data_IF_574149938507
#
_entry.id   IF_574149938507
#
_cell.length_a   1.000
_cell.length_b   1.000
_cell.length_c   1.000
_cell.angle_alpha   90.00
_cell.angle_beta   90.00
_cell.angle_gamma   90.00
#
_symmetry.space_group_name_H-M   'P 1'
#
loop_
_entity.id
_entity.type
_entity.pdbx_description
1 polymer ?
#
# COMPACT_ATOMS: atom_id res chain seq x y z
N UNK A 1 -5.00 -3.63 9.47
CA UNK A 1 -6.73 -3.61 9.58
C UNK A 1 -7.39 -3.42 8.56
N UNK A 2 -7.22 -1.74 7.57
CA UNK A 2 -8.03 -1.47 6.50
C UNK A 2 -7.81 -2.86 5.23
N UNK A 3 -6.92 -3.30 5.34
CA UNK A 3 -6.31 -4.15 4.19
C UNK A 3 -7.74 -5.83 4.18
N UNK A 4 -7.82 -6.17 5.81
CA UNK A 4 -8.32 -7.24 6.09
C UNK A 4 -10.17 -6.91 6.38
N UNK A 5 -10.05 -5.63 7.01
CA UNK A 5 -11.45 -5.54 6.43
C UNK A 5 -12.49 -5.27 4.80
N UNK A 6 -11.69 -4.57 4.33
CA UNK A 6 -11.75 -4.48 2.84
C UNK A 6 -11.55 -5.47 2.37
N UNK A 7 -10.85 -6.68 2.32
CA UNK A 7 -10.58 -7.60 1.68
C UNK A 7 -11.73 -8.82 1.52
N UNK A 8 -11.97 -9.05 3.26
CA UNK A 8 -12.73 -9.75 4.23
C UNK A 8 -14.24 -9.80 4.01
N UNK A 9 -14.88 -7.71 4.10
CA UNK A 9 -16.28 -7.70 4.44
C UNK A 9 -16.54 -7.69 5.39
N UNK A 10 -15.41 -7.70 6.25
CA UNK A 10 -15.59 -7.72 8.03
C UNK A 10 -15.76 -6.27 8.42
N UNK A 11 -16.08 -6.25 9.97
CA UNK A 11 -16.33 -5.01 10.36
C UNK A 11 -15.12 -4.30 10.93
N UNK A 12 -14.74 -3.39 10.48
CA UNK A 12 -12.91 -2.59 11.31
C UNK A 12 -13.04 -3.43 12.38
N UNK A 13 -11.34 -3.65 12.74
CA UNK A 13 -11.22 -3.69 14.33
C UNK A 13 -10.00 -3.19 14.55
N UNK A 14 -9.32 -2.57 15.59
CA UNK A 14 -7.65 -2.29 15.31
C UNK A 14 -7.27 -3.34 15.87
N UNK A 15 -5.84 -3.17 15.41
CA UNK A 15 -4.72 -4.60 15.56
C UNK A 15 -3.56 -3.75 16.02
N UNK A 16 -2.76 -4.53 16.81
CA UNK A 16 -1.67 -4.23 16.66
C UNK A 16 -0.31 -4.82 15.68
N UNK A 17 -0.01 -2.94 15.01
CA UNK A 17 0.98 -3.20 13.78
C UNK A 17 1.92 -3.15 14.11
N UNK A 18 2.64 -4.58 12.99
CA UNK A 18 4.36 -4.69 13.36
C UNK A 18 4.62 -4.61 11.94
N UNK A 19 5.86 -3.63 11.40
CA UNK A 19 6.22 -3.93 10.24
C UNK A 19 7.61 -3.18 10.15
N UNK A 20 8.96 -3.49 9.29
CA UNK A 20 9.91 -2.33 9.70
C UNK A 20 9.40 -0.44 9.42
N UNK A 21 8.52 -1.02 8.30
CA UNK A 21 8.14 0.78 7.64
C UNK A 21 7.31 1.04 8.75
N UNK A 22 8.57 2.12 9.60
CA UNK A 22 8.02 2.80 10.65
C UNK A 22 6.64 3.88 10.64
N UNK A 23 6.34 4.72 9.35
CA UNK A 23 6.24 5.56 9.64
C UNK A 23 4.16 5.09 8.84
N UNK A 24 3.92 4.04 8.39
CA UNK A 24 2.71 2.90 8.48
C UNK A 24 2.63 2.37 9.58
N UNK A 25 3.15 1.95 10.38
CA UNK A 25 3.24 1.05 11.47
C UNK A 25 1.89 1.08 12.70
N UNK A 26 0.53 1.56 11.66
CA UNK A 26 -0.67 2.11 12.18
C UNK A 26 -1.78 0.97 12.27
N UNK A 27 -2.18 0.69 13.44
CA UNK A 27 -2.71 -0.55 14.31
C UNK A 27 -3.90 0.24 14.17
N UNK A 28 -4.72 1.10 13.97
CA UNK A 28 -5.85 2.20 14.43
C UNK A 28 -5.96 3.71 13.81
N UNK A 29 -5.55 3.63 12.27
CA UNK A 29 -5.70 4.91 11.78
C UNK A 29 -6.63 5.56 11.97
N UNK A 30 -6.99 7.09 11.95
CA UNK A 30 -7.75 7.99 12.63
C UNK A 30 -8.88 7.91 11.72
N UNK A 31 -8.17 8.21 10.30
CA UNK A 31 -9.24 8.40 9.08
C UNK A 31 -9.38 7.27 8.02
N UNK A 32 -9.15 6.38 8.44
CA UNK A 32 -10.02 5.23 8.14
C UNK A 32 -11.31 5.15 6.90
N UNK A 33 -12.31 5.49 7.71
CA UNK A 33 -13.73 5.93 6.95
C UNK A 33 -13.21 6.91 5.74
N UNK A 34 -12.94 7.99 6.29
CA UNK A 34 -12.30 8.84 4.90
C UNK A 34 -11.70 7.84 3.39
N UNK A 35 -11.01 7.35 4.31
CA UNK A 35 -10.05 6.44 3.09
C UNK A 35 -10.91 5.64 2.29
N UNK A 36 -11.92 4.38 3.00
CA UNK A 36 -12.99 3.87 2.46
C UNK A 36 -14.03 4.85 1.52
N UNK A 37 -14.42 6.07 1.61
CA UNK A 37 -15.27 6.50 1.19
C UNK A 37 -14.08 7.29 -0.52
N UNK A 38 -12.79 7.20 -0.34
CA UNK A 38 -12.24 7.99 -1.34
C UNK A 38 -11.91 6.54 -2.41
N UNK A 39 -11.54 5.71 -1.74
CA UNK A 39 -11.55 4.30 -2.62
C UNK A 39 -13.17 3.86 -3.05
N UNK A 40 -13.94 4.09 -2.76
CA UNK A 40 -15.45 3.66 -3.40
C UNK A 40 -15.63 4.39 -4.49
N UNK A 41 -15.10 6.15 -4.17
CA UNK A 41 -15.69 6.87 -5.00
C UNK A 41 -14.47 7.00 -6.16
N UNK A 42 -12.93 6.46 -6.02
CA UNK A 42 -12.60 5.96 -7.15
C UNK A 42 -12.82 4.62 -7.93
N UNK A 43 -13.23 3.93 -7.17
CA UNK A 43 -13.61 2.50 -8.06
C UNK A 43 -12.03 1.86 -7.45
N UNK A 44 -11.31 2.27 -6.53
CA UNK A 44 -9.97 2.11 -6.09
C UNK A 44 -9.99 0.38 -5.44
N UNK A 45 -8.79 -0.03 -5.44
CA UNK A 45 -8.47 -1.39 -4.50
C UNK A 45 -7.90 -1.07 -3.31
N UNK A 46 -7.77 -1.82 -2.06
CA UNK A 46 -6.71 -1.62 -1.23
C UNK A 46 -6.03 -3.11 -1.33
N UNK A 47 -4.48 -2.79 -1.13
CA UNK A 47 -3.70 -3.75 -0.86
C UNK A 47 -2.74 -3.89 0.29
N UNK A 48 -2.22 -4.77 0.43
CA UNK A 48 -1.07 -5.22 1.40
C UNK A 48 0.08 -5.46 0.77
N UNK A 49 1.39 -4.72 1.37
CA UNK A 49 2.40 -5.56 0.88
C UNK A 49 3.36 -6.17 2.19
N UNK A 50 4.27 -6.91 2.04
CA UNK A 50 5.23 -7.89 3.35
C UNK A 50 6.53 -6.61 3.10
N UNK A 51 6.99 -7.19 4.59
CA UNK A 51 8.32 -6.13 4.74
C UNK A 51 9.23 -6.68 3.83
N UNK A 52 9.33 -7.59 3.01
CA UNK A 52 10.46 -7.97 2.07
C UNK A 52 9.76 -7.19 0.70
N UNK A 53 8.78 -7.07 0.36
CA UNK A 53 8.18 -6.65 -1.03
C UNK A 53 8.69 -5.06 -0.82
N UNK A 54 8.19 -4.53 0.72
CA UNK A 54 8.92 -3.04 0.44
C UNK A 54 10.64 -2.73 -0.18
N UNK A 55 10.97 -3.80 1.38
CA UNK A 55 12.24 -3.86 1.06
C UNK A 55 13.16 -4.23 -0.90
N UNK A 56 12.40 -4.89 -0.92
CA UNK A 56 12.77 -5.07 -2.79
C UNK A 56 12.49 -3.90 -3.65
N UNK A 57 11.58 -3.39 -3.45
CA UNK A 57 10.94 -1.89 -3.86
C UNK A 57 11.47 -0.91 -3.47
N UNK A 58 11.79 -0.72 -2.51
CA UNK A 58 13.03 0.20 -2.21
C UNK A 58 14.59 0.27 -2.73
N UNK A 59 14.82 -1.23 -2.82
CA UNK A 59 16.50 -1.26 -3.54
C UNK A 59 16.00 -1.04 -4.90
N UNK A 60 14.65 -1.20 -5.50
CA UNK A 60 14.58 -0.75 -6.97
C UNK A 60 14.90 0.50 -7.11
N UNK A 61 13.92 1.57 -6.17
CA UNK A 61 13.83 3.06 -5.81
C UNK A 61 14.94 3.84 -5.83
N UNK A 62 15.48 3.02 -4.85
CA UNK A 62 17.29 3.69 -4.48
C UNK A 62 18.24 3.13 -6.05
N UNK A 63 17.76 2.16 -6.57
CA UNK A 63 18.97 2.00 -7.77
C UNK A 63 18.49 2.80 -8.90
N UNK A 64 17.50 3.66 -8.91
CA UNK A 64 17.19 4.05 -9.78
C UNK A 64 17.43 5.94 -9.32
N UNK A 65 18.36 5.83 -8.63
CA UNK A 65 18.86 7.28 -7.81
C UNK A 65 17.90 7.97 -7.15
N UNK A 66 16.61 7.40 -6.48
CA UNK A 66 15.96 8.38 -5.41
C UNK A 66 15.97 7.58 -4.20
N UNK A 67 15.84 8.30 -3.49
CA UNK A 67 16.10 8.09 -1.92
C UNK A 67 14.48 8.16 -1.74
N UNK A 68 14.26 6.95 -1.12
CA UNK A 68 13.04 6.80 -0.44
C UNK A 68 13.08 6.09 0.74
N UNK A 69 12.13 6.75 2.24
CA UNK A 69 11.94 5.86 2.93
C UNK A 69 11.09 3.90 2.87
N UNK A 70 11.33 3.20 3.45
CA UNK A 70 10.60 1.84 3.05
C UNK A 70 8.72 2.06 3.18
N UNK A 71 8.21 3.18 4.10
CA UNK A 71 6.53 3.18 4.00
C UNK A 71 6.78 4.13 2.60
N UNK A 72 7.21 4.87 1.85
CA UNK A 72 7.10 5.44 0.56
C UNK A 72 7.22 4.65 -0.71
N UNK A 73 7.93 3.52 -0.31
CA UNK A 73 8.13 1.97 -1.15
C UNK A 73 6.85 1.68 -1.21
N UNK A 74 6.01 1.16 -0.12
CA UNK A 74 5.00 0.88 0.03
C UNK A 74 3.99 0.90 -1.77
N UNK A 75 4.03 1.79 -2.39
CA UNK A 75 3.38 2.43 -3.68
C UNK A 75 3.91 1.65 -4.46
N UNK A 76 4.97 1.79 -4.89
CA UNK A 76 5.83 0.93 -5.72
C UNK A 76 5.79 -0.40 -5.57
N UNK A 77 5.68 -1.04 -4.48
CA UNK A 77 5.54 -2.71 -3.92
C UNK A 77 4.01 -2.99 -4.66
N UNK A 78 3.33 -2.33 -4.00
CA UNK A 78 2.05 -2.24 -4.35
C UNK A 78 1.28 -1.96 -5.63
N UNK A 79 1.94 -1.16 -6.16
CA UNK A 79 1.88 -1.08 -8.03
C UNK A 79 2.50 -2.34 -8.67
N UNK A 80 3.13 -3.01 -8.23
CA UNK A 80 4.40 -4.15 -9.10
C UNK A 80 3.27 -5.12 -8.58
N UNK A 81 2.75 -5.54 -7.62
CA UNK A 81 1.90 -6.51 -7.12
C UNK A 81 0.66 -7.05 -7.86
N UNK A 82 0.01 -5.33 -7.79
CA UNK A 82 -1.48 -5.42 -8.66
C UNK A 82 -1.27 -5.60 -10.11
N UNK A 83 0.24 -5.17 -10.84
CA UNK A 83 0.28 -5.05 -12.29
C UNK A 83 0.82 -7.08 -12.50
N UNK A 84 1.69 -7.76 -11.46
CA UNK A 84 1.57 -8.80 -11.24
C UNK A 84 0.04 -9.74 -11.42
N UNK A 85 -0.87 -9.47 -10.89
CA UNK A 85 -1.94 -9.99 -10.59
C UNK A 85 -3.26 -9.69 -11.61
N UNK A 86 -2.66 -8.81 -12.41
CA UNK A 86 -3.70 -7.84 -13.79
C UNK A 86 -4.59 -7.17 -13.24
N UNK A 87 -4.73 -6.62 -12.28
CA UNK A 87 -5.47 -5.61 -11.69
C UNK A 87 -4.89 -4.22 -12.18
N UNK A 88 -3.52 -3.81 -12.14
CA UNK A 88 -3.12 -2.84 -13.21
C UNK A 88 -2.99 -3.30 -14.74
N UNK A 89 -3.23 -2.79 -15.89
CA UNK A 89 -2.71 -3.57 -17.26
C UNK A 89 -1.33 -2.78 -17.19
N UNK A 90 -0.17 -3.75 -18.02
CA UNK A 90 0.61 -3.48 -18.30
C UNK A 90 1.17 -2.05 -18.79
N UNK A 91 0.02 -1.52 -19.79
CA UNK A 91 0.12 -0.14 -20.74
C UNK A 91 -0.29 1.11 -20.05
N UNK A 92 -0.94 0.94 -18.87
CA UNK A 92 -1.56 2.18 -17.83
C UNK A 92 -0.30 2.97 -17.44
N UNK A 93 -0.35 4.18 -17.45
CA UNK A 93 0.19 4.76 -16.75
C UNK A 93 0.16 4.86 -14.85
N UNK A 94 0.69 4.74 -14.22
CA UNK A 94 0.64 4.65 -12.40
C UNK A 94 1.41 5.49 -12.33
N UNK A 95 0.66 6.41 -11.18
CA UNK A 95 1.72 7.43 -10.28
C UNK A 95 1.69 6.95 -9.28
N UNK A 96 2.80 6.83 -8.74
CA UNK A 96 3.30 5.90 -7.52
C UNK A 96 3.78 7.59 -6.16
N UNK A 97 3.08 7.75 -5.15
CA UNK A 97 3.41 8.71 -4.80
C UNK A 97 4.50 8.34 -3.76
N UNK A 98 5.49 9.02 -3.15
CA UNK A 98 6.73 8.69 -2.29
C UNK A 98 6.47 9.79 -1.71
N UNK A 99 6.12 9.09 -0.46
CA UNK A 99 5.94 10.58 1.03
C UNK A 99 7.28 11.36 1.60
#
# INVERSE_FOLDING_TARGET
PLYTMWKEGIPFEAVKAETIATAVKIGNPISWKKSIRGIEWSRGVVEQVTDQEIMDAKAFVDASGIGAEPASCCSIAGARKLTKAGIIDKKERVVAILT
#
